data_IF_401182467288
#
_entry.id   IF_401182467288
#
_cell.length_a   1.000
_cell.length_b   1.000
_cell.length_c   1.000
_cell.angle_alpha   90.00
_cell.angle_beta   90.00
_cell.angle_gamma   90.00
#
_symmetry.space_group_name_H-M   'P 1'
#
loop_
_entity.id
_entity.type
_entity.pdbx_description
1 polymer ?
#
# COMPACT_ATOMS: atom_id res chain seq x y z
N UNK A 1 10.27 9.54 5.01
CA UNK A 1 10.15 8.43 4.98
C UNK A 1 10.59 7.73 3.72
N UNK A 2 10.86 7.02 3.40
CA UNK A 2 11.59 6.02 1.91
C UNK A 2 10.66 4.88 2.06
N UNK A 3 9.53 4.98 0.48
CA UNK A 3 8.75 3.78 0.46
C UNK A 3 9.34 2.51 1.05
N UNK A 4 8.65 1.87 1.59
CA UNK A 4 8.87 0.57 2.57
C UNK A 4 9.21 -0.37 1.30
N UNK A 5 8.36 -0.39 -0.10
CA UNK A 5 8.54 -1.68 -1.22
C UNK A 5 9.14 -1.05 -2.68
N UNK A 6 9.59 -1.79 -2.76
CA UNK A 6 10.29 -1.81 -4.09
C UNK A 6 9.82 -1.54 -5.30
N UNK A 7 10.13 -1.00 -6.63
CA UNK A 7 9.12 -0.82 -7.28
C UNK A 7 8.11 -1.86 -7.57
N UNK A 8 8.68 -3.17 -8.11
CA UNK A 8 8.27 -4.29 -8.70
C UNK A 8 7.57 -5.05 -7.57
N UNK A 9 7.34 -4.53 -6.07
CA UNK A 9 6.24 -5.31 -5.46
C UNK A 9 5.43 -4.16 -5.26
N UNK A 10 5.30 -3.51 -5.69
CA UNK A 10 4.41 -2.31 -5.81
C UNK A 10 3.88 -2.88 -7.13
N UNK A 11 4.26 -2.58 -8.16
CA UNK A 11 3.61 -3.16 -9.61
C UNK A 11 3.17 -4.72 -9.15
N UNK A 12 3.79 -5.31 -8.74
CA UNK A 12 3.47 -7.07 -8.68
C UNK A 12 1.54 -6.77 -7.68
N UNK A 13 1.79 -6.04 -6.81
CA UNK A 13 0.55 -5.65 -5.70
C UNK A 13 -0.71 -5.20 -6.72
N UNK A 14 -0.42 -4.42 -7.22
CA UNK A 14 -1.73 -3.72 -8.61
C UNK A 14 -2.26 -4.70 -9.49
N UNK A 15 -1.36 -5.78 -9.77
CA UNK A 15 -2.10 -7.15 -10.48
C UNK A 15 -2.46 -8.23 -10.10
N UNK A 16 -2.55 -8.07 -8.34
CA UNK A 16 -3.08 -9.21 -7.60
C UNK A 16 -4.56 -9.15 -7.66
N UNK A 17 -5.18 -10.35 -7.64
CA UNK A 17 -6.85 -10.32 -7.36
C UNK A 17 -7.13 -9.87 -5.64
N UNK A 18 -8.31 -9.65 -5.70
CA UNK A 18 -8.77 -9.15 -4.54
C UNK A 18 -8.36 -10.08 -3.37
N UNK A 19 -7.91 -11.44 -3.85
CA UNK A 19 -7.61 -12.32 -2.47
C UNK A 19 -6.34 -12.90 -3.39
N UNK A 20 -5.44 -13.19 -2.50
CA UNK A 20 -3.74 -13.69 -2.74
C UNK A 20 -3.11 -14.63 -1.91
N UNK A 21 -1.92 -14.82 -2.27
CA UNK A 21 -1.10 -15.61 -1.22
C UNK A 21 0.14 -14.80 -1.63
N UNK A 22 1.20 -15.32 -0.67
CA UNK A 22 2.71 -14.81 -0.65
C UNK A 22 3.25 -15.21 -1.96
N UNK A 23 2.88 -16.68 -2.24
CA UNK A 23 3.40 -17.25 -3.38
C UNK A 23 3.05 -16.71 -4.77
N UNK A 24 1.53 -16.24 -4.93
CA UNK A 24 1.36 -15.23 -5.98
C UNK A 24 2.15 -13.97 -6.13
N UNK A 25 2.10 -13.30 -4.91
CA UNK A 25 2.72 -11.90 -4.48
C UNK A 25 4.49 -12.27 -5.31
N UNK A 26 5.31 -13.33 -5.15
CA UNK A 26 6.20 -13.98 -5.39
C UNK A 26 6.82 -14.01 -6.85
N UNK A 27 5.41 -14.76 -7.20
CA UNK A 27 5.34 -15.00 -8.90
C UNK A 27 5.40 -13.97 -9.75
N UNK A 28 4.26 -12.78 -9.12
CA UNK A 28 4.13 -11.46 -9.91
C UNK A 28 5.51 -10.80 -9.98
N UNK A 29 6.19 -10.77 -8.76
CA UNK A 29 7.00 -9.48 -8.71
C UNK A 29 8.24 -9.83 -8.90
N UNK A 30 8.63 -11.48 -9.26
CA UNK A 30 9.70 -12.10 -9.75
C UNK A 30 11.00 -11.99 -8.58
N UNK A 31 10.16 -12.50 -7.76
CA UNK A 31 11.04 -12.30 -6.20
C UNK A 31 11.18 -13.41 -5.62
N UNK A 32 12.11 -14.23 -4.43
CA UNK A 32 12.41 -15.18 -3.55
C UNK A 32 10.93 -14.68 -2.71
N UNK A 33 10.47 -16.36 -2.30
CA UNK A 33 8.94 -16.56 -1.44
C UNK A 33 9.57 -16.29 -0.46
N UNK A 34 10.81 -16.14 0.23
CA UNK A 34 11.04 -15.41 1.66
C UNK A 34 10.81 -13.89 1.92
N UNK A 35 11.47 -13.58 0.72
CA UNK A 35 11.27 -12.02 0.35
C UNK A 35 9.95 -11.56 0.28
N UNK A 36 8.89 -12.30 -0.30
CA UNK A 36 7.28 -11.71 -0.89
C UNK A 36 6.63 -12.18 0.54
N UNK A 37 7.46 -12.87 1.70
CA UNK A 37 7.13 -13.51 3.08
C UNK A 37 7.39 -11.76 4.06
N UNK A 38 8.16 -11.46 3.78
CA UNK A 38 8.74 -9.95 4.47
C UNK A 38 7.73 -8.93 3.67
N UNK A 39 7.58 -9.04 3.01
CA UNK A 39 6.69 -7.43 2.14
C UNK A 39 5.26 -7.83 2.54
N UNK A 40 4.61 -9.04 2.27
CA UNK A 40 3.36 -9.36 2.89
C UNK A 40 3.13 -8.99 4.86
N UNK A 41 4.02 -9.29 5.26
CA UNK A 41 4.51 -8.80 6.70
C UNK A 41 3.93 -7.37 7.15
N UNK A 42 5.22 -6.46 6.18
CA UNK A 42 5.30 -4.92 6.23
C UNK A 42 3.65 -4.34 5.27
N UNK A 43 2.78 -4.83 4.49
CA UNK A 43 1.45 -4.86 4.07
C UNK A 43 0.31 -4.89 4.86
N UNK A 44 0.99 -6.27 5.90
CA UNK A 44 0.06 -6.39 7.01
C UNK A 44 0.24 -5.10 8.49
N UNK A 45 1.18 -4.97 8.65
CA UNK A 45 1.37 -3.85 9.71
C UNK A 45 1.39 -2.65 9.28
N UNK A 46 1.15 -2.42 7.83
CA UNK A 46 0.27 -0.90 7.08
C UNK A 46 -0.71 -1.19 6.82
N UNK A 47 -1.84 -2.31 7.52
CA UNK A 47 -3.06 -2.71 7.19
C UNK A 47 -3.58 -1.99 5.79
N UNK A 48 -2.57 -2.59 4.59
CA UNK A 48 -3.02 -2.46 3.10
C UNK A 48 -3.66 -3.98 2.90
N UNK A 49 -3.26 -4.74 3.79
CA UNK A 49 -4.19 -6.28 3.58
C UNK A 49 -4.11 -6.75 5.11
N UNK A 50 -5.31 -7.74 4.83
CA UNK A 50 -5.81 -8.10 5.92
C UNK A 50 -5.76 -9.78 5.48
N UNK A 51 -5.50 -10.78 6.87
CA UNK A 51 -5.72 -11.92 6.91
C UNK A 51 -7.07 -12.16 6.84
N UNK A 52 -6.95 -13.71 5.43
CA UNK A 52 -8.20 -14.30 5.45
C UNK A 52 -8.46 -15.02 6.24
N UNK A 53 -9.27 -15.38 7.21
CA UNK A 53 -9.39 -16.40 8.39
C UNK A 53 -10.00 -17.61 7.78
N UNK A 54 -9.50 -18.76 7.00
CA UNK A 54 -9.39 -19.55 6.92
C UNK A 54 -8.50 -21.16 6.91
N UNK A 55 -8.72 -21.94 7.32
CA UNK A 55 -7.73 -23.20 7.41
C UNK A 55 -7.35 -24.17 6.21
N UNK A 56 -6.46 -23.33 5.29
CA UNK A 56 -6.26 -23.99 3.79
C UNK A 56 -4.70 -24.33 4.45
N UNK A 57 -4.26 -24.72 3.10
CA UNK A 57 -3.02 -25.31 3.26
C UNK A 57 -1.54 -24.10 3.14
N UNK A 58 -2.68 -23.14 2.50
CA UNK A 58 -1.48 -21.86 2.07
C UNK A 58 -2.50 -20.66 3.28
N UNK A 59 -1.80 -19.49 3.42
CA UNK A 59 -2.74 -18.46 4.14
C UNK A 59 -3.10 -17.36 2.83
N UNK A 60 -4.03 -16.99 2.57
CA UNK A 60 -4.49 -16.26 1.89
C UNK A 60 -5.10 -14.61 2.33
N UNK A 61 -4.38 -13.66 1.67
CA UNK A 61 -4.55 -12.13 2.00
C UNK A 61 -5.57 -11.87 1.00
N UNK A 62 -6.05 -10.87 1.58
CA UNK A 62 -7.59 -10.21 1.08
C UNK A 62 -6.74 -8.81 0.84
N UNK A 63 -6.26 -8.06 -0.52
CA UNK A 63 -6.55 -6.63 -0.80
C UNK A 63 -7.40 -5.84 0.29
N UNK A 64 -7.28 -4.81 0.79
CA UNK A 64 -8.14 -3.66 1.12
C UNK A 64 -9.31 -3.22 0.11
N UNK A 65 -10.12 -3.72 0.16
CA UNK A 65 -11.16 -3.30 -1.26
C UNK A 65 -11.05 -1.77 -1.50
N UNK A 66 -10.89 -1.01 -0.58
CA UNK A 66 -10.22 0.28 -0.57
C UNK A 66 -9.23 1.06 -0.49
N UNK A 67 -8.25 0.35 -0.30
CA UNK A 67 -6.51 0.81 0.08
C UNK A 67 -6.33 1.83 -0.79
N UNK A 68 -7.09 2.48 -1.64
CA UNK A 68 -7.51 3.46 -2.13
C UNK A 68 -7.79 4.64 -1.42
N UNK A 69 -8.85 4.50 -0.66
CA UNK A 69 -9.71 5.12 0.63
C UNK A 69 -8.79 5.25 1.86
N UNK A 70 -8.14 4.64 2.33
CA UNK A 70 -6.51 5.32 3.16
C UNK A 70 -5.95 5.64 2.60
N UNK A 71 -5.27 5.43 1.38
CA UNK A 71 -4.45 6.21 0.63
C UNK A 71 -5.00 7.54 0.53
N UNK A 72 -6.00 7.65 0.15
CA UNK A 72 -6.67 9.13 -0.19
C UNK A 72 -7.06 9.90 1.30
N UNK A 73 -7.27 9.16 2.44
CA UNK A 73 -7.28 10.43 3.28
C UNK A 73 -5.63 10.47 4.35
N UNK A 74 -4.85 9.87 4.07
CA UNK A 74 -3.44 9.73 4.08
C UNK A 74 -2.87 10.78 3.41
N UNK A 75 -3.62 11.10 2.17
CA UNK A 75 -2.70 12.06 0.88
C UNK A 75 -3.71 13.37 1.36
N UNK A 76 -5.00 13.56 1.86
CA UNK A 76 -5.43 14.64 2.41
C UNK A 76 -5.35 15.12 3.17
N UNK A 77 -4.74 14.11 4.14
CA UNK A 77 -3.99 14.94 6.05
C UNK A 77 -2.82 15.39 5.22
N UNK A 78 -2.06 14.94 4.39
CA UNK A 78 -0.18 15.00 4.35
C UNK A 78 -0.31 16.64 3.43
N UNK A 79 -1.23 16.78 1.84
CA UNK A 79 -1.07 17.45 1.26
C UNK A 79 -1.94 18.58 1.25
N UNK A 80 -3.41 18.56 1.75
CA UNK A 80 -4.15 19.39 1.66
C UNK A 80 -4.02 20.91 2.82
N UNK A 81 -3.18 20.74 3.53
CA UNK A 81 -2.38 21.72 4.71
C UNK A 81 -1.49 22.15 4.31
N UNK A 82 -0.58 21.75 3.23
CA UNK A 82 0.90 22.33 2.07
C UNK A 82 0.31 23.00 1.13
N UNK A 83 -1.19 22.76 0.32
CA UNK A 83 -1.61 23.46 -0.52
C UNK A 83 -2.28 24.60 0.05
N UNK A 84 -3.16 24.63 1.23
CA UNK A 84 -3.32 25.93 2.41
C UNK A 84 -2.77 26.87 2.81
N UNK A 85 -1.62 26.45 2.76
CA UNK A 85 -0.28 26.92 3.31
C UNK A 85 0.12 27.79 2.06
N UNK A 86 0.35 27.53 0.60
CA UNK A 86 0.58 27.96 -0.28
C UNK A 86 -0.93 29.15 -0.45
N UNK A 87 -1.16 28.37 -0.82
CA UNK A 87 -2.61 29.84 -1.15
C UNK A 87 -3.17 30.55 -0.10
N UNK A 88 -2.44 30.48 1.35
CA UNK A 88 -2.27 31.89 1.95
C UNK A 88 -1.14 32.44 2.15
N UNK A 89 -0.09 32.32 1.90
CA UNK A 89 1.01 32.64 1.35
C UNK A 89 1.29 33.51 0.42
N UNK A 90 0.49 33.00 -0.99
CA UNK A 90 0.36 34.04 -2.28
C UNK A 90 -0.72 34.44 -2.30
N UNK A 91 -1.99 35.45 -1.40
CA UNK A 91 -2.51 35.72 -0.65
C UNK A 91 -1.96 36.98 0.30
N UNK A 92 -1.18 36.30 1.02
CA UNK A 92 -0.14 38.02 1.36
C UNK A 92 0.72 38.38 0.48
N UNK A 93 1.39 37.71 -0.52
CA UNK A 93 2.50 38.23 -1.18
C UNK A 93 1.87 39.12 -2.14
N UNK A 94 0.22 38.77 -2.61
CA UNK A 94 -0.31 39.57 -3.38
C UNK A 94 -0.82 41.15 -2.85
N UNK A 95 -0.18 41.49 -1.85
CA UNK A 95 -0.95 42.79 -0.81
C UNK A 95 0.21 43.37 -0.47
#
# INVERSE_FOLDING_TARGET
MSMPFPAEVIAAYSRLGIVFTSGELAREAKIPRSTAKFYVRKMLEMHMISKVPYKKKYQKYANAKNFSDWLMDLIKLAIRPLEEKEQYDNLKRGR
#
